data_IF_259530236673
#
_entry.id   IF_259530236673
#
_cell.length_a   1.000
_cell.length_b   1.000
_cell.length_c   1.000
_cell.angle_alpha   90.00
_cell.angle_beta   90.00
_cell.angle_gamma   90.00
#
_symmetry.space_group_name_H-M   'P 1'
#
loop_
_entity.id
_entity.type
_entity.pdbx_description
1 polymer ?
#
# COMPACT_ATOMS: atom_id res chain seq x y z
N UNK A 1 -17.47 -21.37 12.91
CA UNK A 1 -17.68 -20.02 12.58
C UNK A 1 -17.51 -18.57 13.41
N UNK A 2 -16.53 -18.41 13.65
CA UNK A 2 -16.24 -16.78 14.45
C UNK A 2 -16.40 -15.84 12.99
N UNK A 3 -17.86 -15.60 14.18
CA UNK A 3 -18.04 -14.11 13.30
C UNK A 3 -17.36 -12.62 13.88
N UNK A 4 -16.66 -12.09 13.18
CA UNK A 4 -16.47 -10.74 13.52
C UNK A 4 -17.52 -9.61 14.20
N UNK A 5 -17.20 -9.20 15.18
CA UNK A 5 -18.18 -8.03 15.50
C UNK A 5 -17.86 -6.43 16.11
N UNK A 6 -18.81 -5.92 15.72
CA UNK A 6 -18.44 -4.08 16.04
C UNK A 6 -17.73 -3.77 16.86
N UNK A 7 -16.56 -3.10 16.60
CA UNK A 7 -15.67 -2.56 17.72
C UNK A 7 -15.81 -0.86 17.42
N UNK A 8 -16.71 -0.37 17.06
CA UNK A 8 -17.17 1.03 16.92
C UNK A 8 -16.02 1.51 15.63
N UNK A 9 -15.84 3.15 15.63
CA UNK A 9 -15.05 3.77 14.60
C UNK A 9 -14.44 4.58 14.56
N UNK A 10 -13.21 4.08 14.09
CA UNK A 10 -12.33 5.40 14.32
C UNK A 10 -12.04 6.18 13.06
N UNK A 11 -11.51 7.75 13.11
CA UNK A 11 -11.25 8.53 11.97
C UNK A 11 -9.91 8.42 11.82
N UNK A 12 -9.47 8.43 9.82
CA UNK A 12 -8.61 8.26 9.36
C UNK A 12 -8.38 9.48 8.11
N UNK A 13 -7.11 10.02 8.02
CA UNK A 13 -6.83 10.82 7.63
C UNK A 13 -6.79 10.15 5.82
N UNK A 14 -7.50 9.95 5.14
CA UNK A 14 -6.44 9.80 3.84
C UNK A 14 -6.35 10.85 2.46
N UNK A 15 -5.01 10.68 1.67
CA UNK A 15 -4.95 11.19 0.67
C UNK A 15 -6.34 11.14 -0.61
N UNK A 16 -6.25 12.28 -1.17
CA UNK A 16 -7.74 12.05 -2.15
C UNK A 16 -9.33 12.84 -1.65
N UNK A 17 -9.13 13.09 0.07
CA UNK A 17 -10.64 13.43 0.56
C UNK A 17 -9.87 14.89 1.80
N UNK A 18 -11.15 15.74 1.54
CA UNK A 18 -10.32 17.06 2.36
C UNK A 18 -11.05 16.75 3.88
N UNK A 19 -11.70 15.27 3.80
CA UNK A 19 -11.68 15.72 5.80
C UNK A 19 -11.50 14.29 6.36
N UNK A 20 -11.49 13.99 7.27
CA UNK A 20 -11.02 12.51 7.69
C UNK A 20 -12.09 11.78 8.35
N UNK A 21 -11.97 10.27 7.33
CA UNK A 21 -12.96 9.67 7.26
C UNK A 21 -13.44 8.70 8.38
N UNK A 22 -14.55 8.58 8.79
CA UNK A 22 -15.31 7.85 9.84
C UNK A 22 -15.09 6.16 9.79
N UNK A 23 -14.44 5.48 9.95
CA UNK A 23 -13.64 4.09 9.36
C UNK A 23 -14.37 3.26 10.34
N UNK A 24 -15.11 2.34 9.79
CA UNK A 24 -15.78 1.11 10.68
C UNK A 24 -14.88 -0.03 11.13
N UNK A 25 -14.64 -0.65 12.32
CA UNK A 25 -13.88 -1.33 13.01
C UNK A 25 -14.62 -2.20 13.90
N UNK A 26 -13.56 -3.53 12.84
CA UNK A 26 -14.32 -5.17 13.84
C UNK A 26 -13.52 -5.53 14.53
N UNK A 27 -13.70 -6.16 15.40
CA UNK A 27 -12.53 -7.25 16.14
C UNK A 27 -13.00 -8.76 16.33
N UNK A 28 -11.72 -9.00 15.96
CA UNK A 28 -11.60 -10.76 15.79
C UNK A 28 -11.76 -11.45 17.10
N UNK A 29 -12.70 -12.29 17.28
CA UNK A 29 -12.94 -12.37 18.81
C UNK A 29 -11.92 -13.73 19.38
N UNK A 30 -11.29 -14.48 18.18
CA UNK A 30 -10.20 -15.46 18.65
C UNK A 30 -8.69 -14.52 18.55
N UNK A 31 -8.57 -14.12 18.26
CA UNK A 31 -7.10 -13.06 17.78
C UNK A 31 -6.96 -11.90 18.87
N UNK A 32 -8.43 -11.68 19.33
CA UNK A 32 -8.43 -9.99 19.81
C UNK A 32 -7.98 -9.09 18.82
N UNK A 33 -7.46 -9.49 17.57
CA UNK A 33 -7.26 -8.05 16.81
C UNK A 33 -8.17 -7.35 16.13
N UNK A 34 -7.85 -5.82 16.04
CA UNK A 34 -8.28 -5.13 15.24
C UNK A 34 -8.85 -4.86 13.86
N UNK A 35 -9.61 -5.03 13.18
CA UNK A 35 -10.12 -4.89 11.39
C UNK A 35 -10.46 -3.16 11.61
N UNK A 36 -9.25 -2.57 11.15
CA UNK A 36 -10.02 -1.00 10.43
C UNK A 36 -10.53 -1.12 9.37
N UNK A 37 -11.33 -1.13 8.54
CA UNK A 37 -11.89 -0.68 7.33
C UNK A 37 -11.07 0.33 6.49
N UNK A 38 -11.29 0.21 5.66
CA UNK A 38 -10.66 1.26 4.79
C UNK A 38 -11.62 1.71 3.18
N UNK A 39 -11.37 2.74 2.49
CA UNK A 39 -11.77 2.92 1.33
C UNK A 39 -11.21 2.09 -0.29
N UNK A 40 -11.65 1.66 -1.02
CA UNK A 40 -11.39 0.80 -1.77
C UNK A 40 -10.46 1.77 -2.41
N UNK A 41 -9.41 0.97 -2.97
CA UNK A 41 -8.05 1.37 -3.91
C UNK A 41 -6.86 2.10 -2.98
N UNK A 42 -6.93 1.50 -1.49
CA UNK A 42 -5.79 1.82 -0.21
C UNK A 42 -5.25 0.96 0.04
N UNK A 43 -4.21 0.59 0.37
CA UNK A 43 -3.25 -0.46 1.27
C UNK A 43 -3.69 -0.46 2.64
N UNK A 44 -3.42 -1.51 2.89
CA UNK A 44 -3.55 -1.40 4.49
C UNK A 44 -2.21 -0.97 4.94
N UNK A 45 -2.29 0.45 5.60
CA UNK A 45 -1.53 0.62 6.13
C UNK A 45 -0.73 2.37 5.16
N UNK A 46 -1.32 2.77 4.35
CA UNK A 46 -0.86 3.36 3.69
C UNK A 46 -2.37 4.36 2.98
N UNK A 47 -2.01 5.75 3.37
CA UNK A 47 -3.12 6.74 3.16
C UNK A 47 -3.15 7.46 1.29
N UNK A 48 -2.39 6.82 0.94
CA UNK A 48 -2.36 7.03 -0.54
C UNK A 48 -3.10 5.61 -1.48
N UNK A 49 -3.95 6.57 -2.28
CA UNK A 49 -4.09 5.81 -3.09
C UNK A 49 -3.57 4.66 -3.59
N UNK A 50 -3.77 3.70 -4.36
CA UNK A 50 -2.90 2.60 -4.90
C UNK A 50 -2.15 3.22 -6.38
N UNK A 51 -3.16 3.24 -6.66
CA UNK A 51 -3.22 4.14 -8.07
C UNK A 51 -1.77 5.68 -8.13
N UNK A 52 -2.13 6.33 -6.76
CA UNK A 52 -1.08 7.31 -6.42
C UNK A 52 0.17 6.79 -6.48
N UNK A 53 0.10 5.35 -5.40
CA UNK A 53 1.43 4.88 -5.34
C UNK A 53 2.29 4.27 -7.15
N UNK A 54 1.02 3.85 -7.72
CA UNK A 54 1.90 3.21 -9.06
C UNK A 54 2.24 3.84 -9.89
N UNK A 55 1.14 5.33 -9.99
CA UNK A 55 2.03 6.29 -10.88
C UNK A 55 3.40 6.88 -10.28
N UNK A 56 3.41 7.40 -9.06
CA UNK A 56 4.56 7.45 -8.21
C UNK A 56 5.88 6.55 -8.76
N UNK A 57 6.31 5.43 -9.00
CA UNK A 57 6.95 4.09 -9.35
C UNK A 57 6.71 4.40 -10.91
N UNK A 58 5.84 4.47 -11.88
CA UNK A 58 5.75 4.53 -13.26
C UNK A 58 6.54 5.92 -13.61
N UNK A 59 6.30 6.93 -12.77
CA UNK A 59 6.93 8.67 -13.01
C UNK A 59 8.42 8.47 -12.84
N UNK A 60 9.02 7.57 -11.22
CA UNK A 60 10.05 7.47 -11.64
C UNK A 60 11.06 6.40 -12.34
N UNK A 61 10.27 5.69 -12.46
CA UNK A 61 11.03 4.24 -13.51
C UNK A 61 10.89 4.78 -14.59
N UNK A 62 10.17 5.63 -15.33
CA UNK A 62 10.46 6.08 -17.00
C UNK A 62 11.20 7.42 -16.85
N UNK A 63 11.43 8.45 -16.22
CA UNK A 63 11.64 9.71 -16.07
C UNK A 63 12.60 9.96 -15.40
N UNK A 64 13.05 9.27 -14.23
CA UNK A 64 13.85 9.39 -13.06
C UNK A 64 13.69 10.51 -12.26
N UNK A 65 12.02 11.11 -12.25
CA UNK A 65 11.81 12.19 -11.21
C UNK A 65 10.73 11.44 -10.15
N UNK A 66 10.45 12.48 -9.17
CA UNK A 66 9.29 12.38 -8.57
C UNK A 66 7.81 12.94 -8.99
N UNK A 67 6.90 12.67 -8.73
CA UNK A 67 5.81 13.47 -9.17
C UNK A 67 5.51 14.63 -8.40
N UNK A 68 5.26 15.57 -8.72
CA UNK A 68 4.80 16.81 -8.66
C UNK A 68 3.34 16.78 -7.14
N UNK A 69 3.74 17.47 -6.32
CA UNK A 69 2.36 17.38 -6.05
C UNK A 69 2.50 16.72 -4.16
N UNK A 70 3.73 15.88 -4.23
CA UNK A 70 3.32 14.64 -3.72
C UNK A 70 4.75 14.75 -2.84
N UNK A 71 4.71 14.95 -1.33
CA UNK A 71 6.11 14.89 -0.86
C UNK A 71 7.09 13.73 -1.69
N UNK A 72 8.72 14.72 -1.95
CA UNK A 72 9.25 13.21 -2.75
C UNK A 72 10.31 11.80 -1.44
N UNK A 73 10.10 12.32 0.10
CA UNK A 73 10.19 11.04 0.66
C UNK A 73 9.63 10.13 0.57
N UNK A 74 8.15 10.22 0.89
CA UNK A 74 7.39 9.06 1.04
C UNK A 74 6.91 8.44 -0.48
N UNK A 75 7.30 9.25 -1.68
CA UNK A 75 7.49 8.63 -2.94
C UNK A 75 9.08 7.78 -2.81
N UNK A 76 9.85 8.28 -2.69
CA UNK A 76 11.20 7.47 -2.33
C UNK A 76 11.10 5.79 -1.27
N UNK A 77 10.16 6.10 -0.78
CA UNK A 77 9.74 5.25 0.84
C UNK A 77 8.80 4.12 -0.10
N UNK A 78 8.55 4.26 -0.89
CA UNK A 78 7.51 3.30 -2.05
C UNK A 78 8.46 2.72 -2.46
N UNK A 79 8.92 3.01 -3.15
CA UNK A 79 10.13 2.97 -4.10
C UNK A 79 11.22 2.07 -3.81
N UNK A 80 11.95 2.99 -2.61
CA UNK A 80 12.79 1.54 -1.95
C UNK A 80 12.36 0.30 -1.65
N UNK A 81 10.82 -0.05 -0.91
CA UNK A 81 10.16 -0.72 -0.46
C UNK A 81 9.79 -2.09 -1.60
N UNK A 82 9.68 -1.33 -2.74
CA UNK A 82 9.33 -2.02 -4.23
C UNK A 82 10.82 -3.17 -4.38
N UNK A 83 11.74 -2.00 -4.56
CA UNK A 83 13.18 -2.54 -4.78
C UNK A 83 13.26 -3.52 -3.90
N UNK A 84 13.68 -3.64 -2.62
CA UNK A 84 13.90 -4.65 -1.14
C UNK A 84 13.42 -5.84 -2.12
N UNK A 85 11.55 -5.61 -2.03
CA UNK A 85 10.56 -6.68 -2.73
C UNK A 85 11.05 -7.46 -3.48
N UNK A 86 11.87 -6.85 -4.31
CA UNK A 86 11.71 -7.13 -5.76
C UNK A 86 13.25 -8.35 -6.09
N UNK A 87 14.20 -7.61 -4.80
CA UNK A 87 15.70 -8.35 -4.70
C UNK A 87 15.51 -9.63 -3.93
N UNK A 88 14.51 -9.47 -2.97
CA UNK A 88 13.92 -10.59 -1.94
C UNK A 88 13.22 -11.69 -2.58
N UNK A 89 12.83 -11.13 -3.81
CA UNK A 89 11.41 -12.49 -3.77
C UNK A 89 11.44 -12.87 -5.41
N UNK A 90 12.44 -11.86 -6.15
CA UNK A 90 12.06 -12.08 -7.87
C UNK A 90 13.87 -12.84 -8.08
N UNK A 91 14.79 -11.92 -6.78
CA UNK A 91 15.86 -12.10 -7.44
C UNK A 91 16.53 -11.32 -8.18
N UNK A 92 17.64 -11.19 -8.89
CA UNK A 92 18.78 -10.18 -9.46
C UNK A 92 18.13 -10.78 -10.63
N UNK A 93 17.28 -11.97 -11.53
CA UNK A 93 16.57 -12.28 -12.41
C UNK A 93 15.55 -11.34 -13.21
N UNK A 94 15.36 -10.76 -12.63
CA UNK A 94 13.89 -9.64 -12.86
C UNK A 94 14.12 -8.94 -13.30
N UNK A 95 14.15 -8.73 -15.14
CA UNK A 95 14.74 -8.11 -16.39
C UNK A 95 13.38 -6.97 -16.42
N UNK A 96 12.26 -7.32 -15.94
CA UNK A 96 11.12 -6.45 -16.90
C UNK A 96 10.63 -5.41 -16.09
N UNK A 97 11.65 -4.80 -15.24
CA UNK A 97 11.37 -2.97 -14.58
C UNK A 97 10.44 -3.45 -13.22
N UNK A 98 10.28 -2.35 -12.55
CA UNK A 98 9.52 -1.85 -11.19
C UNK A 98 8.36 -2.65 -11.10
N UNK A 99 7.56 -1.80 -12.53
CA UNK A 99 6.15 -1.43 -12.51
C UNK A 99 5.70 -2.71 -12.54
N UNK A 100 6.31 -3.51 -13.74
CA UNK A 100 5.72 -4.98 -13.72
C UNK A 100 5.97 -5.42 -12.75
N UNK A 101 6.73 -5.80 -11.56
CA UNK A 101 7.25 -6.60 -10.17
C UNK A 101 5.76 -5.94 -9.19
N UNK A 102 5.14 -4.62 -9.71
CA UNK A 102 4.08 -3.94 -9.14
C UNK A 102 3.14 -4.66 -9.43
N UNK A 103 2.76 -4.98 -10.74
CA UNK A 103 1.54 -5.77 -11.09
C UNK A 103 1.42 -7.13 -10.31
N UNK A 104 3.39 -7.95 -10.80
CA UNK A 104 3.06 -9.15 -10.09
C UNK A 104 2.54 -9.67 -8.64
N UNK A 105 2.81 -8.30 -8.05
CA UNK A 105 2.81 -8.61 -6.77
C UNK A 105 1.36 -8.25 -6.10
N UNK A 106 0.74 -7.56 -7.29
CA UNK A 106 -0.41 -7.31 -7.24
C UNK A 106 -1.63 -8.31 -7.31
N UNK A 107 -1.28 -8.92 -8.26
CA UNK A 107 -1.88 -10.31 -8.96
C UNK A 107 -1.41 -11.35 -8.00
N UNK A 108 -0.87 -11.18 -6.84
CA UNK A 108 -0.52 -12.45 -6.15
C UNK A 108 -1.33 -11.89 -4.51
N UNK A 109 -2.62 -10.54 -4.40
CA UNK A 109 -2.77 -10.36 -3.00
C UNK A 109 -1.80 -9.58 -1.77
N UNK A 110 -0.45 -9.56 -2.81
CA UNK A 110 0.30 -8.62 -2.05
C UNK A 110 0.23 -6.82 -1.95
N UNK A 111 0.69 -6.53 -1.05
CA UNK A 111 0.67 -5.14 -0.99
C UNK A 111 2.54 -4.90 -1.29
N UNK A 112 2.60 -4.28 -2.89
CA UNK A 112 3.85 -4.30 -3.66
C UNK A 112 5.09 -3.69 -2.86
N UNK A 113 4.58 -2.48 -1.64
CA UNK A 113 5.47 -1.33 -1.51
C UNK A 113 5.56 -1.53 0.04
N UNK A 114 4.75 -2.73 0.36
CA UNK A 114 5.67 -2.76 2.34
C UNK A 114 6.75 -3.19 2.43
N UNK A 115 6.76 -2.66 3.37
CA UNK A 115 8.35 -2.68 4.55
C UNK A 115 8.52 -3.94 4.77
N UNK A 116 7.73 -5.02 5.07
CA UNK A 116 7.54 -6.50 5.80
C UNK A 116 8.32 -6.98 4.51
N UNK A 117 9.37 -7.77 4.64
CA UNK A 117 9.81 -8.81 3.82
C UNK A 117 9.38 -10.23 5.24
N UNK A 118 8.11 -11.47 4.26
CA UNK A 118 8.24 -12.61 5.47
C UNK A 118 8.80 -13.33 4.89
#
# INVERSE_FOLDING_TARGET
DYKVWGHGYAQAIFDGYNEPLLLKLYRCPVYGCVIRLRPEGYFKRFQAPVETICSSIACKSTTDRWLSGIIPNRQRHWFRALQRRVTAYLGDTWARGLLKAFDHFMAQGHVPVTRSIK
#
